data_IF_182124474567
#
_entry.id   IF_182124474567
#
_cell.length_a   1.000
_cell.length_b   1.000
_cell.length_c   1.000
_cell.angle_alpha   90.00
_cell.angle_beta   90.00
_cell.angle_gamma   90.00
#
_symmetry.space_group_name_H-M   'P 1'
#
loop_
_entity.id
_entity.type
_entity.pdbx_description
1 polymer ?
#
# COMPACT_ATOMS: atom_id res chain seq x y z
N UNK A 1 14.96 -44.79 -23.30
CA UNK A 1 14.04 -43.69 -23.66
C UNK A 1 13.33 -43.55 -22.34
N UNK A 2 13.99 -42.52 -21.76
CA UNK A 2 13.67 -42.17 -20.25
C UNK A 2 11.76 -41.39 -20.24
N UNK A 3 10.98 -42.54 -20.04
CA UNK A 3 10.00 -41.64 -19.30
C UNK A 3 9.71 -41.06 -18.17
N UNK A 4 9.49 -39.16 -18.25
CA UNK A 4 10.13 -38.45 -17.72
C UNK A 4 8.15 -38.33 -16.76
N UNK A 5 7.65 -39.28 -15.87
CA UNK A 5 6.53 -39.28 -15.47
C UNK A 5 6.00 -37.99 -15.22
N UNK A 6 5.39 -36.80 -16.00
CA UNK A 6 4.55 -35.29 -15.11
C UNK A 6 4.04 -36.05 -13.85
N UNK A 7 3.76 -34.88 -12.87
CA UNK A 7 3.14 -35.10 -11.98
C UNK A 7 1.35 -35.06 -12.23
N UNK A 8 0.72 -35.94 -12.22
CA UNK A 8 -0.27 -35.96 -12.26
C UNK A 8 -1.28 -35.05 -11.58
N UNK A 9 -1.29 -33.52 -11.59
CA UNK A 9 -1.89 -32.39 -10.82
C UNK A 9 -3.59 -33.35 -10.81
N UNK A 10 -3.44 -33.81 -9.20
CA UNK A 10 -4.66 -34.32 -8.83
C UNK A 10 -6.16 -33.27 -9.52
N UNK A 11 -6.54 -34.23 -9.97
CA UNK A 11 -8.45 -33.26 -10.34
C UNK A 11 -8.97 -32.71 -8.83
N UNK A 12 -9.20 -31.23 -8.75
CA UNK A 12 -9.84 -30.92 -7.84
C UNK A 12 -11.06 -31.29 -7.16
N UNK A 13 -11.39 -31.84 -5.99
CA UNK A 13 -12.29 -32.40 -5.48
C UNK A 13 -13.16 -31.44 -5.02
N UNK A 14 -14.31 -31.42 -4.54
CA UNK A 14 -15.27 -30.82 -4.27
C UNK A 14 -14.70 -30.30 -2.68
N UNK A 15 -14.38 -30.89 -1.77
CA UNK A 15 -13.95 -30.25 -0.73
C UNK A 15 -12.58 -29.46 -0.79
N UNK A 16 -11.80 -29.64 -2.00
CA UNK A 16 -10.46 -28.38 -2.27
C UNK A 16 -11.37 -27.56 -2.77
N UNK A 17 -12.15 -27.39 -3.30
CA UNK A 17 -13.00 -26.35 -4.27
C UNK A 17 -13.84 -25.49 -3.26
N UNK A 18 -14.65 -26.21 -2.17
CA UNK A 18 -15.23 -25.55 -0.93
C UNK A 18 -13.69 -25.10 0.05
N UNK A 19 -13.01 -25.38 0.38
CA UNK A 19 -11.43 -24.54 1.14
C UNK A 19 -11.59 -23.35 0.31
N UNK A 20 -11.13 -23.20 -1.07
CA UNK A 20 -10.55 -22.92 -1.66
C UNK A 20 -11.30 -21.60 -2.00
N UNK A 21 -12.57 -21.75 -2.04
CA UNK A 21 -13.57 -21.01 -1.94
C UNK A 21 -14.08 -19.84 -0.43
N UNK A 22 -13.62 -20.78 0.59
CA UNK A 22 -14.11 -20.08 1.73
C UNK A 22 -12.59 -19.40 1.65
N UNK A 23 -11.56 -19.33 1.30
CA UNK A 23 -10.42 -18.89 1.23
C UNK A 23 -10.53 -17.79 0.74
N UNK A 24 -10.87 -18.17 -0.82
CA UNK A 24 -11.14 -16.58 -1.55
C UNK A 24 -11.89 -15.50 -0.99
N UNK A 25 -13.14 -15.83 -0.28
CA UNK A 25 -14.44 -15.12 0.20
C UNK A 25 -13.63 -15.01 1.56
N UNK A 26 -12.74 -14.82 2.43
CA UNK A 26 -12.20 -14.58 3.63
C UNK A 26 -11.00 -13.21 3.08
N UNK A 27 -10.42 -13.58 2.08
CA UNK A 27 -9.50 -12.63 1.56
C UNK A 27 -9.90 -11.45 0.53
N UNK A 28 -11.17 -11.79 0.26
CA UNK A 28 -12.08 -10.41 -0.38
C UNK A 28 -12.49 -9.95 0.87
N UNK A 29 -13.49 -10.57 1.62
CA UNK A 29 -13.76 -9.59 3.15
C UNK A 29 -12.55 -8.57 3.52
N UNK A 30 -12.00 -9.01 3.51
CA UNK A 30 -10.16 -8.64 4.11
C UNK A 30 -9.70 -7.19 3.20
N UNK A 31 -9.81 -7.67 2.06
CA UNK A 31 -9.39 -6.42 0.77
C UNK A 31 -10.43 -5.50 0.97
N UNK A 32 -11.77 -5.96 0.98
CA UNK A 32 -12.83 -4.93 0.88
C UNK A 32 -12.98 -3.72 2.57
N UNK A 33 -12.44 -4.68 3.33
CA UNK A 33 -12.29 -3.97 4.75
C UNK A 33 -11.06 -2.93 4.44
N UNK A 34 -10.59 -3.08 4.66
CA UNK A 34 -8.55 -2.07 4.19
C UNK A 34 -8.89 -1.19 3.06
N UNK A 35 -9.67 -1.40 1.65
CA UNK A 35 -9.90 -0.68 1.01
C UNK A 35 -11.07 0.38 2.01
N UNK A 36 -11.62 0.10 2.71
CA UNK A 36 -12.88 0.96 3.31
C UNK A 36 -12.06 1.95 4.42
N UNK A 37 -10.88 1.63 5.09
CA UNK A 37 -10.21 2.03 5.92
C UNK A 37 -9.24 3.55 5.03
N UNK A 38 -8.94 3.01 3.96
CA UNK A 38 -7.96 3.53 3.55
C UNK A 38 -8.96 4.76 2.73
N UNK A 39 -9.92 4.68 2.31
CA UNK A 39 -10.98 5.77 1.67
C UNK A 39 -11.79 6.48 2.96
N UNK A 40 -11.59 6.04 3.78
CA UNK A 40 -12.03 6.76 5.18
C UNK A 40 -11.07 7.51 5.67
N UNK A 41 -9.49 7.45 5.41
CA UNK A 41 -8.38 7.93 6.00
C UNK A 41 -8.09 9.07 5.21
N UNK A 42 -8.38 8.67 3.70
CA UNK A 42 -7.98 9.48 2.50
C UNK A 42 -9.09 11.00 2.57
N UNK A 43 -10.65 10.46 2.62
CA UNK A 43 -11.62 11.52 3.07
C UNK A 43 -11.05 12.21 4.45
N UNK A 44 -10.60 11.71 5.43
CA UNK A 44 -10.35 12.64 6.72
C UNK A 44 -9.17 13.00 6.57
N UNK A 45 -8.15 13.33 5.93
CA UNK A 45 -7.27 13.69 5.49
C UNK A 45 -7.56 15.32 4.49
N UNK A 46 -8.01 14.67 3.75
CA UNK A 46 -8.71 15.86 2.94
C UNK A 46 -9.78 16.67 3.61
N UNK A 47 -10.39 16.41 4.59
CA UNK A 47 -11.31 17.63 5.13
C UNK A 47 -9.97 18.01 6.41
N UNK A 48 -9.22 17.38 6.60
CA UNK A 48 -8.16 17.85 7.86
C UNK A 48 -7.27 19.24 6.83
N UNK A 49 -6.81 18.54 5.48
CA UNK A 49 -6.18 20.02 4.77
C UNK A 49 -7.53 21.44 4.75
N UNK A 50 -8.88 20.70 4.23
CA UNK A 50 -9.25 22.40 4.24
C UNK A 50 -9.72 23.04 5.59
N UNK A 51 -9.19 22.43 6.71
CA UNK A 51 -9.66 22.45 7.54
C UNK A 51 -8.50 23.48 8.16
N UNK A 52 -7.26 23.42 7.70
CA UNK A 52 -6.08 23.97 8.29
C UNK A 52 -5.60 23.24 9.56
N UNK A 53 -5.59 21.88 9.37
CA UNK A 53 -4.92 21.45 10.72
C UNK A 53 -3.00 21.43 9.94
N UNK A 54 -2.56 21.40 10.99
CA UNK A 54 -0.87 21.28 10.72
C UNK A 54 -0.45 19.73 10.22
N UNK A 55 -0.98 18.69 10.38
CA UNK A 55 -0.91 17.73 10.15
C UNK A 55 -2.10 16.72 9.77
N UNK A 56 -2.54 17.38 8.28
CA UNK A 56 -3.58 16.59 7.58
C UNK A 56 -3.43 15.37 6.98
N UNK A 57 -2.00 14.87 6.33
CA UNK A 57 -1.77 13.36 6.19
C UNK A 57 -2.04 12.22 7.72
N UNK A 58 -2.08 12.49 9.07
CA UNK A 58 -1.06 11.67 9.82
C UNK A 58 -2.25 10.25 10.16
N UNK A 59 -3.35 10.75 10.37
CA UNK A 59 -3.97 9.48 9.95
C UNK A 59 -4.22 8.71 8.82
N UNK A 60 -3.94 8.91 7.43
CA UNK A 60 -3.43 8.62 6.51
C UNK A 60 -2.29 7.75 6.41
N UNK A 61 -1.20 8.11 7.00
CA UNK A 61 0.05 7.77 7.36
C UNK A 61 -0.50 6.14 8.34
N UNK A 62 -0.76 6.59 9.03
CA UNK A 62 -1.31 5.72 10.50
C UNK A 62 -1.84 4.35 9.79
N UNK A 63 -2.98 4.71 8.50
CA UNK A 63 -3.33 4.20 8.21
C UNK A 63 -2.96 3.03 7.15
N UNK A 64 -2.13 3.86 6.49
CA UNK A 64 -0.64 3.15 5.71
C UNK A 64 -0.40 2.00 5.82
N UNK A 65 0.42 2.23 7.22
CA UNK A 65 1.57 1.51 8.11
C UNK A 65 0.75 0.60 8.43
N UNK A 66 -0.63 0.69 9.28
CA UNK A 66 -1.12 -0.79 9.80
C UNK A 66 -1.28 -1.50 8.45
N UNK A 67 -1.49 -1.39 7.51
CA UNK A 67 -1.74 -2.02 6.54
C UNK A 67 -0.59 -2.16 5.51
N UNK A 68 0.67 -2.39 5.79
CA UNK A 68 1.48 -2.19 5.34
C UNK A 68 1.80 -2.13 3.81
N UNK A 69 0.86 -0.67 3.64
CA UNK A 69 1.10 -0.47 2.52
C UNK A 69 1.69 1.16 2.25
N UNK A 70 2.05 1.50 3.13
CA UNK A 70 3.36 2.41 3.04
C UNK A 70 4.25 2.59 2.04
N UNK A 71 4.51 3.61 0.92
CA UNK A 71 5.12 3.29 -0.22
C UNK A 71 6.67 3.90 0.78
N UNK A 72 7.56 2.47 0.20
CA UNK A 72 9.34 2.78 0.33
C UNK A 72 9.23 4.28 0.11
N UNK A 73 9.81 5.43 1.34
CA UNK A 73 9.78 6.82 1.41
C UNK A 73 11.00 6.95 0.18
N UNK A 74 10.79 6.86 -1.27
CA UNK A 74 11.68 7.55 -2.26
C UNK A 74 11.04 8.63 -2.20
N UNK A 75 12.40 9.69 -1.91
CA UNK A 75 12.23 10.78 -1.87
C UNK A 75 11.64 11.44 -3.36
N UNK A 76 10.58 11.69 -3.62
CA UNK A 76 10.32 12.09 -5.36
C UNK A 76 10.46 13.62 -4.94
N UNK A 77 11.39 14.33 -4.42
CA UNK A 77 11.71 15.42 -4.96
C UNK A 77 12.34 15.23 -6.46
N UNK A 78 10.67 15.95 -6.93
CA UNK A 78 10.96 16.13 -8.59
C UNK A 78 12.09 17.31 -8.85
N UNK A 79 12.52 17.45 -10.30
CA UNK A 79 13.42 18.32 -10.35
C UNK A 79 12.84 19.42 -10.03
N UNK A 80 11.42 19.85 -9.78
CA UNK A 80 10.90 21.24 -9.75
C UNK A 80 10.77 21.42 -8.30
N UNK A 81 10.73 20.17 -7.16
CA UNK A 81 10.82 20.60 -5.97
C UNK A 81 12.05 20.65 -5.45
N UNK A 82 13.03 20.01 -6.34
CA UNK A 82 14.40 20.57 -6.36
C UNK A 82 14.85 21.83 -6.24
N UNK A 83 13.87 22.65 -7.19
CA UNK A 83 14.26 24.00 -7.99
C UNK A 83 13.81 24.90 -6.79
N UNK A 84 12.61 24.18 -5.90
CA UNK A 84 11.86 25.45 -4.75
C UNK A 84 12.63 25.03 -3.46
N UNK A 85 13.21 23.53 -3.24
CA UNK A 85 14.06 23.88 -2.37
C UNK A 85 15.49 24.60 -2.21
N UNK A 86 15.94 24.75 -3.31
CA UNK A 86 17.57 24.99 -3.31
C UNK A 86 16.96 27.10 -3.61
N UNK A 87 15.52 27.39 -4.03
CA UNK A 87 15.25 28.38 -4.39
C UNK A 87 14.99 29.12 -2.38
N UNK A 88 14.79 28.54 -1.71
CA UNK A 88 14.71 28.96 -0.46
C UNK A 88 15.15 28.25 0.39
N UNK A 89 17.02 28.58 0.12
CA UNK A 89 17.65 28.42 1.20
C UNK A 89 17.78 27.74 2.74
N UNK A 90 17.06 26.86 2.44
CA UNK A 90 16.80 25.72 3.38
C UNK A 90 18.11 24.82 3.47
N UNK A 91 18.70 24.67 4.96
CA UNK A 91 20.05 23.30 5.14
C UNK A 91 18.96 22.07 4.67
N UNK A 92 19.73 21.75 3.62
CA UNK A 92 19.09 20.10 3.11
C UNK A 92 20.19 19.17 4.18
N UNK A 93 19.29 18.81 4.88
CA UNK A 93 20.16 17.64 6.15
C UNK A 93 19.47 16.50 5.58
N UNK A 94 20.21 15.34 4.55
CA UNK A 94 19.90 14.49 3.95
C UNK A 94 21.34 13.68 3.75
N UNK A 95 21.45 11.95 3.94
CA UNK A 95 22.50 11.60 3.59
C UNK A 95 22.21 10.77 2.11
N UNK A 96 22.75 11.12 0.77
CA UNK A 96 22.77 10.53 -0.56
C UNK A 96 22.73 8.93 -0.11
N UNK A 97 21.67 8.02 -0.50
CA UNK A 97 22.22 5.99 -0.49
C UNK A 97 22.55 5.96 -1.66
N UNK A 98 23.63 5.71 -1.89
CA UNK A 98 24.05 5.01 -3.01
C UNK A 98 23.46 3.96 -3.70
#
# INVERSE_FOLDING_TARGET
MSDRTLPTTAKPTIASLTQANGKLRRQLAALHHDHSELLSAARAAVTAHYDGYALPLTVLIDTLDQLGALPEYAPQITDDGLAALAAADLPLIGRRVA
#
